data_IF_291951170527
#
_entry.id   IF_291951170527
#
_cell.length_a   1.000
_cell.length_b   1.000
_cell.length_c   1.000
_cell.angle_alpha   90.00
_cell.angle_beta   90.00
_cell.angle_gamma   90.00
#
_symmetry.space_group_name_H-M   'P 1'
#
loop_
_entity.id
_entity.type
_entity.pdbx_description
1 polymer ?
#
# COMPACT_ATOMS: atom_id res chain seq x y z
N UNK A 1 35.80 14.61 4.11
CA UNK A 1 34.41 14.60 5.37
C UNK A 1 33.29 14.51 4.73
N UNK A 2 32.88 13.38 4.32
CA UNK A 2 31.27 12.94 3.77
C UNK A 2 30.20 12.91 4.65
N UNK A 3 29.71 14.14 4.36
CA UNK A 3 28.51 14.54 4.80
C UNK A 3 27.24 13.15 4.89
N UNK A 4 27.55 12.69 5.66
CA UNK A 4 25.95 11.25 5.73
C UNK A 4 24.69 12.35 5.52
N UNK A 5 23.85 12.07 4.87
CA UNK A 5 22.63 12.65 4.41
C UNK A 5 21.86 12.30 5.54
N UNK A 6 22.01 12.65 6.91
CA UNK A 6 21.03 12.27 7.69
C UNK A 6 19.26 12.76 7.46
N UNK A 7 18.66 12.48 6.28
CA UNK A 7 17.69 12.73 6.42
C UNK A 7 17.30 11.75 7.56
N UNK A 8 15.97 12.35 8.90
CA UNK A 8 15.60 10.62 9.66
C UNK A 8 14.47 10.31 8.61
N UNK A 9 14.85 9.03 8.63
CA UNK A 9 14.13 8.30 8.52
C UNK A 9 13.08 7.93 8.78
N UNK A 10 11.85 8.17 9.04
CA UNK A 10 10.78 7.95 10.18
C UNK A 10 10.86 6.57 10.17
N UNK A 11 10.97 6.05 11.29
CA UNK A 11 10.63 4.29 11.07
C UNK A 11 9.82 3.78 11.06
N UNK A 12 9.04 4.87 10.66
CA UNK A 12 7.60 4.19 9.76
C UNK A 12 7.78 3.68 8.70
N UNK A 13 8.32 4.94 7.81
CA UNK A 13 8.48 4.90 6.55
C UNK A 13 9.45 3.23 5.91
N UNK A 14 10.38 2.92 6.54
CA UNK A 14 11.48 1.68 6.52
C UNK A 14 10.42 0.34 6.66
N UNK A 15 9.10 0.44 7.12
CA UNK A 15 8.27 -0.82 7.42
C UNK A 15 6.92 -0.74 6.10
N UNK A 16 6.63 -1.68 6.11
CA UNK A 16 5.45 -2.01 4.79
C UNK A 16 4.84 -3.37 5.83
N UNK A 17 3.13 -3.33 5.79
CA UNK A 17 2.87 -4.19 5.69
C UNK A 17 1.75 -4.36 4.42
N UNK A 18 1.46 -5.44 3.88
CA UNK A 18 0.61 -6.20 2.75
C UNK A 18 -0.53 -6.57 3.25
N UNK A 19 -1.93 -5.57 2.52
CA UNK A 19 -3.15 -6.47 2.99
C UNK A 19 -3.96 -6.28 1.53
N UNK A 20 -4.66 -7.22 1.31
CA UNK A 20 -5.83 -7.14 0.54
C UNK A 20 -6.74 -6.08 0.88
N UNK A 21 -7.37 -5.48 -0.57
CA UNK A 21 -8.35 -4.13 0.04
C UNK A 21 -9.64 -4.60 0.05
N UNK A 22 -11.16 -4.52 0.56
CA UNK A 22 -12.39 -5.30 0.21
C UNK A 22 -12.75 -4.53 -0.52
N UNK A 23 -13.09 -5.72 -1.32
CA UNK A 23 -13.52 -5.60 -2.76
C UNK A 23 -14.83 -4.65 -3.12
N UNK A 24 -15.59 -4.14 -1.88
CA UNK A 24 -16.71 -3.05 -1.71
C UNK A 24 -16.12 -1.70 -1.95
N UNK A 25 -14.69 -1.73 -2.16
CA UNK A 25 -13.67 -0.43 -2.40
C UNK A 25 -13.48 -0.10 -3.66
N UNK A 26 -13.67 -1.14 -4.57
CA UNK A 26 -13.28 -1.60 -5.93
C UNK A 26 -14.61 -1.28 -6.21
N UNK A 27 -14.95 -0.01 -7.39
CA UNK A 27 -15.71 0.64 -8.53
C UNK A 27 -16.03 -0.78 -8.80
N UNK A 28 -17.51 -1.63 -9.37
CA UNK A 28 -17.64 -2.90 -10.16
C UNK A 28 -17.24 -1.82 -11.21
N UNK A 29 -16.90 -3.06 -12.45
CA UNK A 29 -15.53 -2.96 -13.21
C UNK A 29 -16.93 -2.62 -14.16
N UNK A 30 -17.22 -1.47 -14.44
CA UNK A 30 -18.03 -1.67 -15.92
C UNK A 30 -17.05 -0.77 -16.93
N UNK A 31 -16.08 -0.59 -16.88
CA UNK A 31 -15.37 0.04 -17.82
C UNK A 31 -14.68 1.27 -17.33
N UNK A 32 -13.55 1.54 -17.43
CA UNK A 32 -12.91 3.19 -17.68
C UNK A 32 -13.91 4.22 -16.64
N UNK A 33 -12.76 4.01 -15.35
CA UNK A 33 -12.27 5.26 -14.86
C UNK A 33 -10.89 4.97 -14.49
N UNK A 34 -9.97 6.39 -15.54
CA UNK A 34 -8.55 7.05 -15.40
C UNK A 34 -8.53 7.41 -13.95
N UNK A 35 -7.99 7.29 -12.92
CA UNK A 35 -8.49 7.19 -11.68
C UNK A 35 -7.38 6.39 -10.89
N UNK A 36 -6.53 6.88 -9.96
CA UNK A 36 -6.29 5.98 -8.74
C UNK A 36 -6.93 5.09 -8.04
N UNK A 37 -7.63 4.29 -8.80
CA UNK A 37 -8.61 3.23 -8.37
C UNK A 37 -7.90 2.14 -7.83
N UNK A 38 -7.95 1.72 -6.10
CA UNK A 38 -8.11 0.45 -5.78
C UNK A 38 -8.63 -0.79 -6.48
N UNK A 39 -7.47 -1.89 -7.09
CA UNK A 39 -8.05 -3.14 -7.83
C UNK A 39 -8.00 -4.18 -6.64
N UNK A 40 -9.64 -4.51 -6.70
CA UNK A 40 -9.45 -6.25 -6.57
C UNK A 40 -8.89 -6.90 -6.77
N UNK A 41 -8.33 -8.14 -6.10
CA UNK A 41 -7.25 -8.93 -6.43
C UNK A 41 -6.21 -8.96 -6.27
N UNK A 42 -5.58 -7.63 -5.37
CA UNK A 42 -4.40 -6.99 -5.11
C UNK A 42 -3.88 -6.57 -4.04
N UNK A 43 -2.59 -6.95 -3.43
CA UNK A 43 -2.82 -6.30 -2.22
C UNK A 43 -1.77 -5.19 -2.34
N UNK A 44 -2.52 -4.32 -1.45
CA UNK A 44 -1.91 -2.70 -1.52
C UNK A 44 -0.64 -2.73 -0.04
N UNK A 45 0.10 -2.38 -0.21
CA UNK A 45 1.00 -1.43 1.08
C UNK A 45 0.90 -0.61 1.95
N UNK A 46 1.10 -0.59 3.34
CA UNK A 46 0.68 0.39 3.91
C UNK A 46 2.02 0.64 4.80
N UNK A 47 2.44 1.87 5.28
CA UNK A 47 3.04 2.25 5.80
C UNK A 47 3.45 1.79 7.32
N UNK A 48 4.03 1.24 7.79
CA UNK A 48 4.35 0.85 9.23
C UNK A 48 4.33 -1.01 9.72
N UNK A 49 3.97 -1.42 10.62
CA UNK A 49 4.77 -3.11 10.67
C UNK A 49 3.09 -4.14 10.61
N UNK A 50 1.95 -3.46 10.96
CA UNK A 50 0.88 -4.33 10.62
C UNK A 50 -0.17 -3.41 10.92
N UNK A 51 -1.74 -3.36 10.59
CA UNK A 51 -2.73 -2.92 10.89
C UNK A 51 -2.94 -3.51 12.41
N UNK A 52 -3.45 -3.03 12.69
CA UNK A 52 -3.65 -2.62 14.53
C UNK A 52 -5.44 -2.98 15.01
N UNK A 53 -6.28 -3.08 13.82
CA UNK A 53 -7.65 -2.34 14.01
C UNK A 53 -8.13 -1.19 14.57
N UNK A 54 -7.14 -0.37 14.69
CA UNK A 54 -7.89 1.08 15.55
C UNK A 54 -8.22 1.74 14.39
N UNK A 55 -7.95 2.05 13.30
CA UNK A 55 -8.26 2.66 12.66
C UNK A 55 -8.87 2.01 11.23
N UNK A 56 -10.18 2.48 11.03
CA UNK A 56 -10.84 1.52 9.74
C UNK A 56 -10.82 2.33 8.45
N UNK A 57 -10.42 4.07 8.45
CA UNK A 57 -9.84 4.14 7.21
C UNK A 57 -8.34 4.76 7.04
N UNK A 58 -7.63 4.25 6.24
CA UNK A 58 -6.24 4.00 6.10
C UNK A 58 -5.69 4.38 4.63
N UNK A 59 -4.55 5.03 4.59
CA UNK A 59 -3.89 5.80 3.20
C UNK A 59 -3.24 4.46 3.21
N UNK A 60 -3.28 3.72 1.71
CA UNK A 60 -2.34 3.35 1.20
C UNK A 60 -0.87 3.65 0.45
N UNK A 61 0.12 3.03 0.57
CA UNK A 61 1.40 3.64 -0.21
C UNK A 61 1.42 4.33 -1.64
N UNK A 62 0.50 3.88 -2.17
CA UNK A 62 -0.10 4.40 -3.58
C UNK A 62 -1.05 5.91 -3.30
N UNK A 63 -1.32 6.31 -2.38
CA UNK A 63 -1.62 7.50 -2.08
C UNK A 63 -3.53 7.07 -2.14
N UNK A 64 -4.17 6.24 -2.36
CA UNK A 64 -5.45 5.31 -2.25
C UNK A 64 -5.75 5.49 -0.77
N UNK A 65 -6.92 6.08 0.09
CA UNK A 65 -7.72 5.73 1.15
C UNK A 65 -8.60 4.79 0.84
N UNK A 66 -8.71 3.71 1.60
CA UNK A 66 -9.39 2.33 1.82
C UNK A 66 -9.61 2.21 3.27
N UNK A 67 -10.80 1.63 3.82
CA UNK A 67 -11.44 0.92 4.95
C UNK A 67 -11.12 -0.69 4.95
N UNK A 68 -9.99 -0.13 6.49
CA UNK A 68 -9.87 -1.71 6.14
C UNK A 68 -10.61 -2.43 6.97
N UNK A 69 -12.09 -1.81 7.39
CA UNK A 69 -12.87 -3.18 8.64
C UNK A 69 -13.46 -4.04 8.07
N UNK A 70 -13.95 -3.68 6.85
CA UNK A 70 -14.17 -4.51 6.14
C UNK A 70 -13.56 -5.75 5.36
N UNK A 71 -12.00 -6.04 5.52
CA UNK A 71 -11.05 -6.47 5.06
C UNK A 71 -11.68 -8.19 5.55
N UNK A 72 -12.09 -8.92 4.30
CA UNK A 72 -12.52 -9.82 3.96
C UNK A 72 -11.29 -11.06 4.33
N UNK A 73 -11.30 -12.33 5.30
CA UNK A 73 -10.46 -13.10 5.33
C UNK A 73 -9.83 -14.00 4.47
N UNK A 74 -9.65 -13.62 3.11
CA UNK A 74 -9.96 -14.55 1.98
C UNK A 74 -8.59 -14.49 1.62
N UNK A 75 -8.14 -16.06 0.98
CA UNK A 75 -6.68 -16.63 0.47
C UNK A 75 -5.66 -15.39 -0.35
N UNK A 76 -5.62 -14.45 0.57
CA UNK A 76 -5.00 -13.40 -0.19
C UNK A 76 -3.21 -13.42 -0.08
N UNK A 77 -3.11 -14.48 0.37
CA UNK A 77 -1.30 -14.70 0.10
C UNK A 77 -1.21 -15.30 -1.31
N UNK A 78 -2.31 -15.55 -2.32
CA UNK A 78 -1.99 -16.24 -3.97
C UNK A 78 -2.75 -14.47 -4.76
N UNK A 79 -2.62 -13.57 -3.81
CA UNK A 79 -2.94 -12.32 -4.85
C UNK A 79 -1.93 -11.24 -4.90
N UNK A 80 -1.53 -10.97 -6.34
CA UNK A 80 0.01 -10.00 -6.74
C UNK A 80 -0.46 -8.86 -5.43
N UNK A 81 1.09 -8.16 -5.94
CA UNK A 81 1.38 -6.72 -4.94
C UNK A 81 0.66 -5.78 -6.08
N UNK A 82 0.34 -4.87 -5.14
CA UNK A 82 0.29 -3.84 -6.00
C UNK A 82 1.31 -3.20 -6.92
N UNK A 83 1.33 -2.87 -8.13
CA UNK A 83 2.44 -2.19 -8.71
C UNK A 83 3.14 -1.14 -8.38
N UNK A 84 2.16 -0.10 -8.42
CA UNK A 84 2.11 1.61 -7.37
C UNK A 84 2.96 1.25 -6.14
N UNK A 85 2.25 1.08 -5.28
CA UNK A 85 3.07 0.12 -4.15
C UNK A 85 4.11 0.44 -3.73
N UNK A 86 4.55 -0.95 -4.72
CA UNK A 86 5.77 -1.83 -5.08
C UNK A 86 6.79 -0.25 -5.66
N UNK A 87 6.14 0.00 -6.83
CA UNK A 87 7.38 1.09 -6.92
C UNK A 87 7.42 2.12 -6.49
N UNK A 88 6.94 2.43 -5.96
CA UNK A 88 6.84 3.72 -4.83
C UNK A 88 7.98 3.22 -3.08
N UNK A 89 7.62 1.86 -2.88
CA UNK A 89 8.44 1.75 -1.90
C UNK A 89 9.63 1.33 -2.15
N UNK A 90 10.15 0.73 -3.44
CA UNK A 90 11.37 1.14 -4.04
C UNK A 90 12.20 2.27 -3.77
N UNK A 91 11.19 3.51 -4.51
CA UNK A 91 11.67 4.94 -4.48
C UNK A 91 12.11 5.07 -3.27
N UNK A 92 11.52 5.04 -2.19
CA UNK A 92 11.37 5.68 -1.08
C UNK A 92 12.63 4.96 -0.30
N UNK A 93 12.36 3.85 -0.57
CA UNK A 93 14.20 2.84 0.17
C UNK A 93 15.36 3.03 -0.71
N UNK A 94 15.21 3.56 -1.97
CA UNK A 94 16.52 4.37 -2.46
C UNK A 94 17.02 2.60 -3.41
N UNK A 95 15.83 1.38 -3.83
CA UNK A 95 16.18 0.70 -4.02
C UNK A 95 15.57 0.40 -5.59
N UNK A 96 15.07 1.47 -6.46
CA UNK A 96 15.40 1.49 -7.41
C UNK A 96 17.19 1.87 -8.10
N UNK A 97 17.76 1.63 -8.34
CA UNK A 97 19.26 1.52 -9.31
C UNK A 97 19.01 2.37 -10.51
N UNK A 98 19.30 3.39 -10.50
CA UNK A 98 19.58 4.14 -11.67
C UNK A 98 20.12 3.11 -13.01
#
# INVERSE_FOLDING_TARGET
MSMVDSRPHSPHVDRVFWMPVPDQQVPASDGTVEGAGVRAGTRHAFWGRRWDGQEAEVRTVCGVVVNLDESSPLDWITMPECGPCRTEILRVRGEMRS
#
